data_IF_252277740862
#
_entry.id   IF_252277740862
#
_cell.length_a   1.000
_cell.length_b   1.000
_cell.length_c   1.000
_cell.angle_alpha   90.00
_cell.angle_beta   90.00
_cell.angle_gamma   90.00
#
_symmetry.space_group_name_H-M   'P 1'
#
loop_
_entity.id
_entity.type
_entity.pdbx_description
1 polymer ?
#
# COMPACT_ATOMS: atom_id res chain seq x y z
N UNK A 1 2.77 -14.45 -18.26
CA UNK A 1 2.41 -15.96 -17.67
C UNK A 1 3.16 -16.47 -16.74
N UNK A 2 4.31 -15.49 -15.76
CA UNK A 2 4.69 -16.01 -15.03
C UNK A 2 4.36 -15.58 -13.28
N UNK A 3 3.77 -14.07 -13.64
CA UNK A 3 3.63 -12.91 -12.93
C UNK A 3 2.06 -13.36 -11.84
N UNK A 4 1.17 -14.54 -12.25
CA UNK A 4 0.01 -15.11 -11.90
C UNK A 4 0.30 -16.49 -10.43
N UNK A 5 1.65 -16.51 -10.27
CA UNK A 5 2.45 -17.78 -9.49
C UNK A 5 2.73 -17.52 -8.02
N UNK A 6 2.64 -16.28 -7.66
CA UNK A 6 3.08 -15.75 -6.89
C UNK A 6 1.94 -14.98 -5.83
N UNK A 7 0.68 -15.11 -6.02
CA UNK A 7 -0.53 -14.75 -5.63
C UNK A 7 -1.39 -16.08 -4.96
N UNK A 8 -0.59 -17.33 -4.91
CA UNK A 8 -1.59 -18.49 -4.12
C UNK A 8 -0.70 -19.36 -3.10
N UNK A 9 -0.17 -18.67 -2.64
CA UNK A 9 0.07 -19.14 -0.84
C UNK A 9 -0.10 -18.51 0.19
N UNK A 10 -1.29 -17.62 -0.39
CA UNK A 10 -2.16 -16.99 0.98
C UNK A 10 -3.17 -17.51 1.61
N UNK A 11 -3.98 -18.88 1.20
CA UNK A 11 -5.05 -19.20 2.21
C UNK A 11 -4.82 -20.32 2.87
N UNK A 12 -5.06 -20.57 3.67
CA UNK A 12 -4.98 -21.84 5.09
C UNK A 12 -3.51 -22.08 6.22
N UNK A 13 -3.48 -21.35 7.22
CA UNK A 13 -3.40 -22.08 8.00
C UNK A 13 -3.91 -20.65 9.40
N UNK A 14 -5.56 -21.22 9.50
CA UNK A 14 -6.23 -21.06 10.69
C UNK A 14 -5.99 -22.74 11.31
N UNK A 15 -4.44 -22.91 12.51
CA UNK A 15 -4.52 -23.23 13.38
C UNK A 15 -5.19 -22.60 14.62
N UNK A 16 -6.10 -23.25 14.92
CA UNK A 16 -6.61 -23.23 16.33
C UNK A 16 -5.69 -23.39 17.19
N UNK A 17 -4.45 -22.27 17.81
CA UNK A 17 -3.90 -22.50 18.87
C UNK A 17 -5.14 -22.07 20.34
N UNK A 18 -5.64 -23.57 20.88
CA UNK A 18 -6.34 -23.10 22.31
C UNK A 18 -5.12 -22.69 23.37
N UNK A 19 -5.38 -21.61 24.15
CA UNK A 19 -4.06 -21.12 24.88
C UNK A 19 -4.35 -22.42 26.67
N UNK A 20 -3.68 -23.54 26.34
CA UNK A 20 -3.32 -24.28 27.24
C UNK A 20 -2.83 -23.59 28.47
N UNK A 21 -3.15 -23.43 29.51
CA UNK A 21 -2.54 -23.31 30.74
C UNK A 21 -3.51 -23.29 31.88
N UNK A 22 -3.36 -23.39 33.18
CA UNK A 22 -2.37 -24.47 33.84
C UNK A 22 -2.75 -24.84 34.65
N UNK A 23 -2.63 -26.55 34.59
CA UNK A 23 -3.12 -27.61 35.73
C UNK A 23 -2.44 -27.33 37.04
N UNK A 24 -3.27 -26.69 37.80
CA UNK A 24 -2.88 -26.50 39.41
C UNK A 24 -3.75 -28.00 39.72
N UNK A 25 -3.07 -28.97 39.25
CA UNK A 25 -3.62 -29.97 39.99
C UNK A 25 -3.60 -30.39 41.73
N UNK A 26 -3.34 -29.81 42.64
CA UNK A 26 -3.20 -30.07 44.12
C UNK A 26 -4.03 -30.95 44.47
N UNK A 27 -4.08 -32.33 43.86
CA UNK A 27 -4.73 -33.86 44.94
C UNK A 27 -4.01 -33.79 46.35
N UNK A 28 -4.83 -33.63 47.64
CA UNK A 28 -5.09 -34.26 48.58
C UNK A 28 -5.53 -35.89 48.58
N UNK A 29 -4.55 -36.83 48.24
CA UNK A 29 -4.74 -38.49 48.16
C UNK A 29 -3.24 -39.11 48.73
N UNK A 30 -2.35 -38.58 49.58
CA UNK A 30 -1.55 -39.20 50.26
C UNK A 30 -1.41 -40.22 50.84
N UNK A 31 -2.43 -39.91 51.82
CA UNK A 31 -2.86 -40.86 52.99
C UNK A 31 -3.27 -42.60 52.71
N UNK A 32 -3.86 -42.56 51.83
CA UNK A 32 -4.47 -44.21 51.47
C UNK A 32 -3.10 -45.30 51.11
N UNK A 33 -2.72 -44.97 49.82
CA UNK A 33 -1.43 -45.41 49.53
C UNK A 33 -0.17 -46.01 50.27
N UNK A 34 -0.24 -45.02 51.50
CA UNK A 34 0.90 -45.44 52.24
C UNK A 34 0.44 -46.46 53.71
N UNK A 35 -0.78 -46.04 53.64
CA UNK A 35 -1.11 -47.74 54.98
C UNK A 35 -0.82 -49.19 53.80
N UNK A 36 -1.13 -49.35 52.89
CA UNK A 36 -1.28 -50.49 52.25
C UNK A 36 0.33 -50.94 51.78
N UNK A 37 0.88 -50.18 51.54
CA UNK A 37 2.80 -50.28 51.15
C UNK A 37 3.06 -50.40 52.53
N UNK A 38 2.73 -50.48 54.14
CA UNK A 38 4.01 -50.32 54.52
C UNK A 38 3.36 -52.20 55.18
N UNK A 39 2.06 -52.57 54.84
CA UNK A 39 1.23 -53.59 55.53
C UNK A 39 2.09 -54.66 54.88
N UNK A 40 2.09 -54.58 53.44
CA UNK A 40 3.22 -55.05 52.36
C UNK A 40 4.94 -55.49 53.04
N UNK A 41 5.14 -54.44 53.32
CA UNK A 41 6.74 -54.83 53.56
C UNK A 41 6.75 -55.42 55.30
N UNK A 42 5.98 -55.44 55.86
CA UNK A 42 6.46 -55.89 57.17
C UNK A 42 5.74 -57.63 57.10
N UNK A 43 5.16 -57.87 56.04
CA UNK A 43 4.88 -59.17 55.32
C UNK A 43 5.72 -59.90 54.34
N UNK A 44 6.76 -59.21 53.89
CA UNK A 44 7.53 -59.74 52.90
C UNK A 44 8.88 -59.63 54.15
N UNK A 45 8.97 -59.00 55.42
CA UNK A 45 9.68 -59.02 55.74
C UNK A 45 9.64 -59.95 56.86
N UNK A 46 8.42 -60.45 57.00
CA UNK A 46 8.01 -61.98 57.96
C UNK A 46 8.41 -63.23 57.17
N UNK A 47 8.01 -63.08 55.71
CA UNK A 47 8.58 -64.41 55.33
C UNK A 47 10.06 -64.86 54.91
N UNK A 48 10.62 -63.29 54.79
CA UNK A 48 11.90 -63.29 54.71
C UNK A 48 12.97 -63.74 56.02
N UNK A 49 12.67 -63.38 57.03
CA UNK A 49 13.03 -64.30 58.43
C UNK A 49 12.55 -65.62 58.74
N UNK A 50 11.52 -66.48 58.36
CA UNK A 50 11.51 -67.93 57.89
C UNK A 50 12.49 -68.56 57.14
N UNK A 51 12.78 -67.57 56.13
CA UNK A 51 13.69 -68.62 55.20
C UNK A 51 15.27 -68.41 56.05
N UNK A 52 15.44 -67.12 56.29
CA UNK A 52 16.84 -67.22 56.82
C UNK A 52 16.84 -68.29 58.21
N UNK A 53 15.75 -67.91 58.87
CA UNK A 53 15.65 -69.52 59.85
C UNK A 53 16.08 -70.49 59.87
N UNK A 54 15.29 -70.86 58.62
CA UNK A 54 15.36 -72.19 57.63
C UNK A 54 17.21 -72.58 57.34
N UNK A 55 17.50 -71.43 56.89
CA UNK A 55 18.73 -71.36 56.29
C UNK A 55 19.76 -71.54 56.91
N UNK A 56 19.75 -70.99 58.53
CA UNK A 56 20.64 -71.49 59.54
C UNK A 56 20.28 -72.51 60.45
N UNK A 57 19.05 -73.92 60.40
CA UNK A 57 18.95 -74.72 61.01
C UNK A 57 19.98 -75.40 59.91
N UNK A 58 20.23 -75.62 58.72
CA UNK A 58 20.87 -76.93 58.24
C UNK A 58 22.24 -76.71 58.51
N UNK A 59 22.96 -75.31 59.16
CA UNK A 59 24.49 -75.50 59.67
C UNK A 59 24.44 -76.30 60.70
N UNK A 60 25.48 -77.07 61.21
CA UNK A 60 25.76 -77.65 62.33
C UNK A 60 26.18 -77.43 63.79
N UNK A 61 27.22 -76.48 63.53
CA UNK A 61 28.31 -75.76 64.67
C UNK A 61 27.32 -74.34 64.61
N UNK A 62 27.42 -74.23 65.54
CA UNK A 62 27.40 -72.49 66.06
C UNK A 62 28.01 -71.66 65.96
N UNK A 63 29.15 -71.98 65.64
CA UNK A 63 30.21 -71.07 64.91
C UNK A 63 30.06 -70.74 63.40
N UNK A 64 29.60 -71.75 62.59
CA UNK A 64 28.94 -71.62 61.03
C UNK A 64 27.52 -70.19 61.59
N UNK A 65 27.18 -70.84 61.92
CA UNK A 65 25.48 -70.03 61.88
C UNK A 65 25.83 -68.18 62.29
N UNK A 66 27.14 -68.27 63.16
CA UNK A 66 27.02 -66.93 63.45
C UNK A 66 27.99 -66.32 62.56
N UNK A 67 28.74 -67.41 61.58
CA UNK A 67 29.64 -66.50 60.41
C UNK A 67 28.87 -66.47 59.07
N UNK A 68 28.16 -67.24 58.96
CA UNK A 68 26.56 -67.28 57.92
C UNK A 68 25.85 -65.60 58.42
N UNK A 69 25.58 -65.33 59.46
CA UNK A 69 24.66 -64.51 59.64
C UNK A 69 26.12 -62.65 59.65
N UNK A 70 26.82 -63.00 60.07
CA UNK A 70 27.54 -62.21 60.18
C UNK A 70 28.05 -61.76 58.43
N UNK A 71 28.09 -62.69 57.88
CA UNK A 71 28.39 -62.65 56.28
C UNK A 71 27.02 -62.03 55.50
N UNK A 72 25.69 -62.39 56.06
CA UNK A 72 24.60 -61.54 55.31
C UNK A 72 24.44 -60.07 55.66
N UNK A 73 24.99 -59.91 57.00
CA UNK A 73 24.89 -58.84 57.80
C UNK A 73 25.88 -57.31 57.07
N UNK A 74 27.34 -58.23 56.73
CA UNK A 74 28.00 -57.49 55.81
C UNK A 74 27.53 -57.27 54.56
N UNK A 75 26.98 -58.38 54.10
CA UNK A 75 26.30 -58.00 52.56
C UNK A 75 25.45 -57.23 52.57
N UNK A 76 24.11 -56.80 53.28
CA UNK A 76 23.10 -55.63 53.56
C UNK A 76 23.88 -54.72 53.92
N UNK A 77 24.83 -54.55 54.87
CA UNK A 77 25.71 -53.17 55.07
C UNK A 77 25.99 -52.27 53.24
N UNK A 78 26.66 -53.21 53.02
CA UNK A 78 27.01 -53.19 51.74
C UNK A 78 26.34 -52.44 50.42
N UNK A 79 25.08 -53.09 50.58
CA UNK A 79 23.86 -53.08 49.57
C UNK A 79 23.56 -51.88 49.74
N UNK A 80 23.39 -51.13 51.25
CA UNK A 80 22.75 -50.29 51.79
C UNK A 80 23.69 -49.11 51.40
N UNK A 81 25.03 -49.43 51.67
CA UNK A 81 26.21 -48.03 51.16
C UNK A 81 25.64 -47.80 49.93
N UNK A 82 25.32 -48.86 48.61
CA UNK A 82 25.66 -48.81 47.76
C UNK A 82 24.10 -48.26 47.10
N UNK A 83 23.04 -48.12 48.02
CA UNK A 83 21.97 -47.85 47.58
C UNK A 83 21.89 -45.87 48.37
N UNK A 84 22.24 -45.74 49.05
CA UNK A 84 22.57 -44.54 49.75
C UNK A 84 23.49 -44.00 48.91
N UNK A 85 24.36 -44.51 48.34
CA UNK A 85 25.08 -43.54 46.91
C UNK A 85 24.22 -43.39 45.67
N UNK A 86 23.63 -44.28 45.24
CA UNK A 86 22.64 -44.02 44.31
C UNK A 86 21.55 -43.01 44.28
N UNK A 87 21.05 -42.92 45.42
CA UNK A 87 20.23 -42.03 46.05
C UNK A 87 21.05 -40.79 46.01
N UNK A 88 22.18 -40.25 46.73
CA UNK A 88 22.78 -39.21 46.61
C UNK A 88 23.21 -38.25 44.74
N UNK A 89 23.43 -39.40 43.90
CA UNK A 89 23.42 -39.11 42.65
C UNK A 89 22.54 -39.28 42.24
N UNK A 90 20.77 -39.70 42.62
CA UNK A 90 19.74 -39.37 42.16
C UNK A 90 19.46 -37.94 42.35
N UNK A 91 19.65 -37.34 43.53
CA UNK A 91 18.93 -36.13 44.34
C UNK A 91 19.78 -35.02 43.18
N UNK A 92 21.21 -35.22 42.79
CA UNK A 92 22.46 -34.13 42.15
C UNK A 92 20.99 -34.22 40.86
N UNK A 93 21.60 -35.27 40.05
CA UNK A 93 20.79 -35.28 38.74
C UNK A 93 18.80 -34.79 38.91
N UNK A 94 17.97 -35.20 40.09
CA UNK A 94 17.04 -34.02 39.81
C UNK A 94 16.78 -32.66 39.93
N UNK A 95 18.14 -32.64 40.58
CA UNK A 95 18.34 -30.84 41.22
C UNK A 95 19.01 -30.63 40.10
N UNK A 96 19.56 -30.86 39.17
CA UNK A 96 20.04 -30.24 37.54
C UNK A 96 18.74 -30.41 36.84
N UNK A 97 17.76 -31.48 36.52
CA UNK A 97 16.96 -31.46 35.65
C UNK A 97 15.86 -30.11 35.95
N UNK A 98 15.59 -30.07 37.48
CA UNK A 98 14.88 -28.58 38.10
C UNK A 98 15.44 -27.46 37.66
N UNK A 99 16.81 -27.33 37.69
CA UNK A 99 17.19 -26.27 36.79
C UNK A 99 17.36 -25.70 35.72
N UNK A 100 17.35 -26.91 34.72
CA UNK A 100 17.29 -26.93 33.67
C UNK A 100 15.94 -26.60 32.91
N UNK A 101 14.72 -27.40 33.78
CA UNK A 101 13.58 -27.39 33.08
C UNK A 101 13.11 -25.36 33.45
N UNK A 102 12.91 -24.93 34.38
CA UNK A 102 13.21 -23.61 35.01
C UNK A 102 13.89 -22.79 33.75
N UNK A 103 15.36 -23.14 33.27
CA UNK A 103 15.95 -22.42 32.52
C UNK A 103 15.47 -22.34 31.31
N UNK A 104 15.10 -23.12 30.46
CA UNK A 104 13.92 -23.61 29.31
C UNK A 104 13.10 -23.04 29.29
N UNK A 105 12.37 -23.05 30.68
CA UNK A 105 10.99 -22.17 30.34
C UNK A 105 10.70 -20.83 30.61
N UNK A 106 11.84 -19.83 31.06
CA UNK A 106 12.42 -18.74 31.28
C UNK A 106 12.71 -18.58 29.72
N UNK A 107 13.82 -19.29 28.57
CA UNK A 107 13.96 -19.07 27.67
C UNK A 107 12.35 -19.38 26.66
N UNK A 108 11.74 -19.96 26.71
CA UNK A 108 10.10 -20.52 25.87
C UNK A 108 9.39 -19.12 26.53
N UNK A 109 9.30 -18.36 27.48
CA UNK A 109 8.89 -17.45 27.76
C UNK A 109 8.91 -16.09 26.79
N UNK A 110 10.32 -16.01 26.63
CA UNK A 110 11.36 -14.32 25.84
C UNK A 110 11.31 -15.16 24.41
N UNK A 111 10.96 -16.49 24.12
CA UNK A 111 10.96 -16.39 22.38
C UNK A 111 9.38 -16.13 22.24
N UNK A 112 8.26 -16.54 23.04
CA UNK A 112 7.18 -16.21 22.95
C UNK A 112 7.00 -14.69 22.41
N UNK A 113 7.26 -13.75 23.41
CA UNK A 113 7.49 -12.31 23.69
C UNK A 113 8.21 -12.10 22.21
N UNK A 114 9.13 -12.45 21.90
CA UNK A 114 9.50 -12.14 20.68
C UNK A 114 8.49 -12.23 19.16
N UNK A 115 8.15 -13.34 19.51
CA UNK A 115 7.57 -14.18 18.20
C UNK A 115 5.76 -12.96 18.17
N UNK A 116 5.49 -12.68 19.22
CA UNK A 116 4.91 -11.31 19.28
C UNK A 116 4.79 -10.27 18.84
N UNK A 117 6.07 -10.40 19.19
CA UNK A 117 6.59 -8.87 18.92
C UNK A 117 6.85 -8.38 17.08
N UNK A 118 7.54 -10.01 16.60
CA UNK A 118 7.32 -9.61 14.98
C UNK A 118 6.59 -10.00 14.32
N UNK A 119 5.29 -10.05 14.99
CA UNK A 119 4.20 -10.52 13.77
C UNK A 119 3.07 -9.31 14.04
N UNK A 120 3.48 -8.08 15.53
CA UNK A 120 2.69 -6.97 15.44
C UNK A 120 3.27 -6.27 14.28
N UNK A 121 4.66 -6.30 13.93
CA UNK A 121 5.69 -5.58 13.39
C UNK A 121 5.28 -5.94 11.93
N UNK A 122 5.33 -6.90 11.58
CA UNK A 122 5.03 -7.66 10.55
C UNK A 122 3.50 -7.57 9.60
N UNK A 123 2.53 -7.54 11.19
CA UNK A 123 1.28 -6.81 10.66
C UNK A 123 1.07 -5.28 10.66
N UNK A 124 1.42 -4.28 10.91
CA UNK A 124 2.26 -3.26 10.97
C UNK A 124 2.47 -2.76 9.37
N UNK A 125 3.65 -3.22 9.21
CA UNK A 125 4.36 -3.20 7.63
C UNK A 125 3.89 -3.44 6.61
N UNK A 126 2.23 -4.63 6.87
CA UNK A 126 1.56 -5.40 6.14
C UNK A 126 0.60 -3.99 5.83
N UNK A 127 0.57 -3.11 7.07
CA UNK A 127 -0.81 -2.29 6.79
C UNK A 127 -0.62 -1.05 5.94
N UNK A 128 0.98 -0.94 6.32
CA UNK A 128 1.77 0.30 5.52
C UNK A 128 1.93 0.47 4.04
N UNK A 129 2.43 -1.01 3.72
CA UNK A 129 2.67 -1.51 2.70
C UNK A 129 0.91 -1.34 1.42
N UNK A 130 0.04 -1.68 2.13
CA UNK A 130 -1.13 -2.01 1.82
C UNK A 130 -1.62 -0.52 1.68
N UNK A 131 -1.73 0.58 2.26
CA UNK A 131 -2.04 1.96 2.52
C UNK A 131 -1.17 3.06 1.31
N UNK A 132 -0.05 2.55 1.28
CA UNK A 132 1.82 3.14 0.23
C UNK A 132 0.80 2.89 -1.19
N UNK A 133 0.61 1.57 -1.31
CA UNK A 133 -0.04 1.42 -2.13
C UNK A 133 -1.19 1.88 -2.84
N UNK A 134 -2.06 2.36 -2.01
CA UNK A 134 -3.53 2.64 -1.93
C UNK A 134 -3.01 4.61 -2.89
N UNK A 135 -2.35 4.81 -2.02
CA UNK A 135 -1.64 6.32 -1.79
C UNK A 135 -1.57 6.20 -3.38
N UNK A 136 0.10 5.76 -3.70
CA UNK A 136 0.40 6.02 -5.35
C UNK A 136 -0.35 5.72 -6.61
N UNK A 137 -1.20 4.74 -5.93
CA UNK A 137 -2.20 4.41 -6.99
C UNK A 137 -3.45 5.46 -7.35
N UNK A 138 -3.79 6.27 -6.41
CA UNK A 138 -4.73 7.23 -6.08
C UNK A 138 -3.62 9.15 -6.07
N UNK A 139 -2.61 8.85 -6.48
CA UNK A 139 -2.08 10.16 -6.84
C UNK A 139 -1.85 9.93 -8.46
N UNK A 140 -1.26 8.68 -8.96
CA UNK A 140 -0.92 8.71 -10.03
C UNK A 140 -2.29 8.87 -11.01
N UNK A 141 -3.49 8.92 -10.58
CA UNK A 141 -5.14 9.15 -10.91
C UNK A 141 -5.18 10.48 -11.21
N UNK A 142 -5.16 11.02 -9.47
CA UNK A 142 -5.12 12.27 -9.72
C UNK A 142 -3.83 13.30 -10.30
N UNK A 143 -2.71 12.69 -11.22
CA UNK A 143 -1.91 13.33 -12.15
C UNK A 143 -2.00 13.32 -13.34
N UNK A 144 -2.94 12.03 -13.55
CA UNK A 144 -3.38 11.53 -14.85
C UNK A 144 -4.75 12.74 -15.44
N UNK A 145 -5.44 12.98 -14.47
CA UNK A 145 -6.64 14.47 -14.41
C UNK A 145 -6.22 14.77 -14.48
N UNK A 146 -4.91 15.67 -14.03
CA UNK A 146 -4.51 17.01 -13.86
C UNK A 146 -3.98 16.82 -15.31
N UNK A 147 -2.92 16.54 -15.70
CA UNK A 147 -2.97 16.09 -16.80
C UNK A 147 -4.11 16.22 -18.34
N UNK A 148 -4.52 16.01 -17.80
CA UNK A 148 -6.35 15.66 -18.96
C UNK A 148 -6.84 16.97 -19.10
N UNK A 149 -6.95 17.69 -17.64
CA UNK A 149 -7.24 18.84 -17.29
C UNK A 149 -6.62 20.41 -17.89
N UNK A 150 -5.20 20.27 -17.97
CA UNK A 150 -4.49 21.15 -18.33
C UNK A 150 -4.50 20.72 -19.94
N UNK A 151 -3.99 19.57 -20.41
CA UNK A 151 -4.29 19.41 -21.99
C UNK A 151 -5.67 20.21 -22.66
N UNK A 152 -7.06 19.90 -22.00
CA UNK A 152 -8.11 20.23 -22.44
C UNK A 152 -8.04 22.16 -22.06
N UNK A 153 -7.50 22.31 -21.38
CA UNK A 153 -7.40 23.92 -21.14
C UNK A 153 -6.51 24.47 -22.55
N UNK A 154 -4.85 23.73 -22.76
CA UNK A 154 -4.75 24.01 -23.76
C UNK A 154 -5.33 24.39 -25.16
N UNK A 155 -6.06 22.85 -25.24
CA UNK A 155 -6.68 23.04 -26.34
C UNK A 155 -8.03 23.98 -26.37
N UNK A 156 -8.64 24.27 -25.34
CA UNK A 156 -9.54 25.34 -25.44
C UNK A 156 -8.78 26.62 -25.68
N UNK A 157 -7.95 27.11 -25.04
CA UNK A 157 -7.45 28.48 -25.54
C UNK A 157 -7.07 28.60 -27.49
N UNK A 158 -6.54 27.25 -27.65
CA UNK A 158 -6.24 27.10 -29.31
C UNK A 158 -7.02 27.17 -29.77
N UNK A 159 -8.39 27.01 -29.49
CA UNK A 159 -9.81 26.94 -30.08
C UNK A 159 -10.14 28.35 -29.95
N UNK A 160 -10.31 28.64 -28.55
CA UNK A 160 -9.97 30.54 -28.74
C UNK A 160 -9.42 31.53 -29.19
N UNK A 161 -8.06 30.94 -29.53
CA UNK A 161 -7.05 31.97 -30.43
C UNK A 161 -7.76 31.56 -31.56
N UNK A 162 -7.91 30.53 -32.38
CA UNK A 162 -8.38 30.55 -33.56
C UNK A 162 -9.46 31.15 -34.14
N UNK A 163 -10.46 31.42 -33.03
CA UNK A 163 -11.94 31.60 -33.21
C UNK A 163 -11.83 33.03 -33.68
N UNK A 164 -11.08 33.98 -32.67
CA UNK A 164 -10.51 35.28 -32.71
C UNK A 164 -9.96 35.48 -34.23
N UNK A 165 -9.00 35.12 -34.40
CA UNK A 165 -8.34 35.16 -35.87
C UNK A 165 -9.51 35.14 -36.78
N UNK A 166 -10.25 33.75 -37.18
CA UNK A 166 -10.87 33.72 -37.80
C UNK A 166 -12.11 34.72 -38.29
N UNK A 167 -12.49 35.54 -36.97
CA UNK A 167 -13.38 36.53 -36.72
C UNK A 167 -12.71 38.28 -37.44
N UNK A 168 -11.34 38.37 -37.08
CA UNK A 168 -10.54 39.55 -37.48
C UNK A 168 -10.37 39.26 -39.05
N UNK A 169 -10.31 38.07 -39.47
CA UNK A 169 -10.58 37.52 -41.07
C UNK A 169 -11.36 38.13 -41.80
N UNK A 170 -12.75 37.43 -41.15
CA UNK A 170 -13.82 37.88 -41.83
C UNK A 170 -13.99 39.57 -41.21
N UNK A 171 -13.67 40.72 -39.94
CA UNK A 171 -13.58 41.51 -40.25
C UNK A 171 -13.02 42.47 -41.24
N UNK A 172 -11.59 42.29 -41.67
CA UNK A 172 -10.76 42.69 -42.27
C UNK A 172 -11.34 42.50 -43.96
N UNK A 173 -11.41 41.32 -44.34
CA UNK A 173 -12.80 41.32 -45.56
C UNK A 173 -13.46 42.19 -45.68
N UNK A 174 -14.90 42.71 -44.99
CA UNK A 174 -15.68 43.61 -44.53
C UNK A 174 -14.87 44.62 -44.77
N UNK A 175 -13.88 45.57 -44.20
CA UNK A 175 -13.39 46.49 -44.41
C UNK A 175 -12.86 46.57 -45.34
N UNK A 176 -12.41 45.79 -46.29
CA UNK A 176 -11.33 45.66 -47.68
C UNK A 176 -13.29 46.06 -48.57
N UNK A 177 -14.13 44.93 -48.20
CA UNK A 177 -15.64 45.32 -49.30
C UNK A 177 -15.48 47.11 -49.17
N UNK A 178 -16.02 47.42 -47.56
CA UNK A 178 -16.51 48.66 -47.67
C UNK A 178 -15.36 49.90 -48.52
N UNK A 179 -14.03 49.38 -48.42
CA UNK A 179 -13.29 50.34 -48.99
C UNK A 179 -13.01 50.20 -50.65
N UNK A 180 -13.22 49.10 -51.22
CA UNK A 180 -13.48 48.90 -53.08
C UNK A 180 -14.99 49.73 -53.12
N UNK A 181 -15.88 49.58 -52.40
CA UNK A 181 -17.23 50.41 -53.03
C UNK A 181 -17.30 51.92 -52.59
N UNK A 182 -16.22 52.74 -51.16
CA UNK A 182 -16.00 53.62 -51.35
C UNK A 182 -15.41 54.45 -52.36
N UNK A 183 -14.08 53.35 -52.82
CA UNK A 183 -13.45 53.95 -54.13
C UNK A 183 -14.35 54.10 -55.24
N UNK A 184 -15.21 53.13 -55.26
CA UNK A 184 -16.20 53.14 -56.70
C UNK A 184 -17.26 54.17 -56.73
N UNK A 185 -17.51 54.82 -55.18
CA UNK A 185 -18.42 55.87 -55.29
C UNK A 185 -17.65 57.09 -55.41
N UNK A 186 -16.60 57.16 -55.22
CA UNK A 186 -15.63 58.41 -55.61
C UNK A 186 -15.52 58.93 -56.84
N UNK A 187 -14.91 57.17 -57.51
CA UNK A 187 -14.40 57.24 -59.04
C UNK A 187 -15.85 57.72 -59.93
N UNK A 188 -16.95 57.36 -59.54
CA UNK A 188 -18.50 57.90 -59.82
C UNK A 188 -18.51 59.26 -59.96
N UNK A 189 -18.26 59.85 -58.57
CA UNK A 189 -18.49 61.19 -58.27
C UNK A 189 -17.21 62.06 -59.57
N UNK A 190 -16.34 61.75 -59.25
CA UNK A 190 -15.12 62.31 -59.99
C UNK A 190 -15.59 62.00 -61.78
N UNK A 191 -15.99 61.09 -62.68
CA UNK A 191 -16.30 60.77 -63.53
C UNK A 191 -17.60 62.13 -63.87
N UNK A 192 -18.71 62.08 -62.74
CA UNK A 192 -19.70 63.38 -62.91
C UNK A 192 -19.57 64.17 -63.20
N UNK A 193 -18.42 64.55 -62.56
CA UNK A 193 -17.91 66.10 -62.45
C UNK A 193 -16.89 66.53 -63.81
N UNK A 194 -16.18 65.45 -64.33
CA UNK A 194 -15.52 65.79 -65.53
C UNK A 194 -16.54 65.79 -66.93
N UNK A 195 -18.00 64.95 -66.86
CA UNK A 195 -19.05 65.13 -67.75
C UNK A 195 -19.60 66.82 -67.84
N UNK A 196 -19.74 67.27 -66.31
CA UNK A 196 -20.33 67.86 -66.32
C UNK A 196 -19.59 69.58 -66.57
N UNK A 197 -18.25 69.31 -66.49
CA UNK A 197 -17.04 70.79 -66.45
C UNK A 197 -17.07 70.47 -68.20
N UNK A 198 -17.29 69.24 -68.61
CA UNK A 198 -17.45 68.95 -70.08
C UNK A 198 -18.78 70.03 -70.65
N UNK A 199 -19.61 69.51 -70.47
CA UNK A 199 -20.82 69.93 -70.97
C UNK A 199 -20.99 71.67 -70.65
N UNK A 200 -20.36 72.14 -69.43
CA UNK A 200 -20.29 73.53 -69.31
C UNK A 200 -19.35 74.04 -70.34
N UNK A 201 -17.88 73.73 -70.38
CA UNK A 201 -17.52 74.22 -71.56
C UNK A 201 -17.80 74.08 -72.80
N UNK A 202 -18.69 73.09 -73.32
CA UNK A 202 -19.42 73.08 -74.86
C UNK A 202 -20.53 74.08 -74.64
N UNK A 203 -21.41 74.32 -73.52
CA UNK A 203 -22.20 75.20 -73.60
C UNK A 203 -21.35 76.61 -73.31
N UNK A 204 -20.21 77.29 -72.84
CA UNK A 204 -19.67 78.47 -73.20
C UNK A 204 -19.44 78.34 -74.33
N UNK A 205 -18.51 77.64 -74.95
CA UNK A 205 -18.19 77.95 -76.09
C UNK A 205 -19.16 77.70 -77.40
N UNK A 206 -20.56 77.10 -77.55
CA UNK A 206 -21.60 77.04 -77.87
C UNK A 206 -21.90 78.46 -77.95
N UNK A 207 -21.90 79.51 -76.62
CA UNK A 207 -22.42 81.03 -76.31
C UNK A 207 -21.95 81.90 -77.24
N UNK A 208 -20.20 81.59 -77.20
CA UNK A 208 -19.41 82.19 -77.49
C UNK A 208 -19.63 82.55 -79.19
N UNK A 209 -19.85 81.17 -79.67
CA UNK A 209 -19.90 81.11 -81.00
C UNK A 209 -21.84 81.89 -82.02
N UNK A 210 -22.26 81.54 -81.10
CA UNK A 210 -23.57 82.36 -80.88
C UNK A 210 -22.99 83.75 -81.09
N UNK A 211 -22.63 84.31 -80.05
CA UNK A 211 -21.84 85.64 -79.57
C UNK A 211 -21.99 86.21 -80.79
N UNK A 212 -20.57 85.25 -81.28
CA UNK A 212 -19.80 86.02 -82.32
C UNK A 212 -20.25 86.11 -83.76
N UNK A 213 -20.99 85.17 -83.84
CA UNK A 213 -21.17 85.11 -85.19
C UNK A 213 -22.82 86.08 -85.20
N UNK A 214 -23.55 86.20 -84.50
CA UNK A 214 -24.88 86.96 -84.00
C UNK A 214 -24.69 88.76 -83.79
N UNK A 215 -24.15 88.94 -82.71
CA UNK A 215 -23.47 89.84 -82.56
C UNK A 215 -22.85 90.87 -83.72
N UNK A 216 -22.29 90.39 -84.67
CA UNK A 216 -21.84 91.31 -85.82
C UNK A 216 -23.22 91.38 -87.11
N UNK A 217 -23.80 90.73 -86.88
CA UNK A 217 -25.01 90.09 -87.74
C UNK A 217 -26.14 91.51 -87.30
N UNK A 218 -26.17 91.80 -85.71
CA UNK A 218 -26.99 92.21 -85.66
C UNK A 218 -26.79 94.16 -84.94
N UNK A 219 -25.31 94.11 -84.94
CA UNK A 219 -24.74 94.80 -85.52
C UNK A 219 -24.62 95.76 -87.00
N UNK A 220 -24.46 95.33 -87.70
CA UNK A 220 -24.89 95.44 -89.43
C UNK A 220 -26.76 95.74 -88.97
N UNK A 221 -27.14 94.87 -89.14
CA UNK A 221 -28.51 95.14 -89.33
C UNK A 221 -28.96 96.76 -88.32
N UNK A 222 -28.53 97.07 -87.55
CA UNK A 222 -29.11 98.44 -86.58
C UNK A 222 -28.64 99.07 -87.30
N UNK A 223 -27.15 99.39 -87.76
CA UNK A 223 -25.95 100.47 -88.45
C UNK A 223 -27.06 101.22 -89.82
N UNK A 224 -27.52 99.41 -90.66
CA UNK A 224 -28.18 99.85 -91.94
C UNK A 224 -29.67 100.32 -91.83
N UNK A 225 -30.10 100.05 -90.27
CA UNK A 225 -31.08 100.78 -90.14
C UNK A 225 -31.62 102.06 -89.39
N UNK A 226 -30.17 102.47 -89.19
CA UNK A 226 -30.02 104.32 -88.80
C UNK A 226 -29.77 104.92 -89.63
N UNK A 227 -29.54 104.63 -91.01
CA UNK A 227 -29.30 105.47 -92.72
C UNK A 227 -30.64 104.78 -93.31
#
# INVERSE_FOLDING_TARGET
VEESRIYRLGVNADMLEEPSGPEAGADPSDGQQDSECRRNKESILGKEVVLLMQALNTLSTPEEKLAALCKKYADLLEEFRNVQKQVKILQKKQAQIVKEKVQLQSEHSKAILARSKLESLCRELQRHNKTLKEENMQQAREEEERCKEATAHFQFTLNEIQAQLEQHDVHNAKLHQENIELGEKLKKLIEQYALREEVKVFSVFRHLVISKNFVPLLTNFIVTRQF
#
